data_IF_175350742833
#
_entry.id   IF_175350742833
#
_cell.length_a   1.000
_cell.length_b   1.000
_cell.length_c   1.000
_cell.angle_alpha   90.00
_cell.angle_beta   90.00
_cell.angle_gamma   90.00
#
_symmetry.space_group_name_H-M   'P 1'
#
loop_
_entity.id
_entity.type
_entity.pdbx_description
1 polymer ?
#
# COMPACT_ATOMS: atom_id res chain seq x y z
N UNK A 1 -53.53 -28.42 -46.54
CA UNK A 1 -53.30 -28.91 -45.32
C UNK A 1 -51.86 -27.86 -44.82
N UNK A 2 -51.51 -27.48 -44.14
CA UNK A 2 -50.17 -26.48 -44.07
C UNK A 2 -49.75 -28.00 -42.55
N UNK A 3 -48.13 -27.91 -42.96
CA UNK A 3 -47.03 -28.06 -41.59
C UNK A 3 -46.06 -27.07 -41.89
N UNK A 4 -45.50 -26.14 -41.57
CA UNK A 4 -44.36 -25.48 -41.59
C UNK A 4 -43.61 -26.16 -40.33
N UNK A 5 -42.56 -26.48 -40.09
CA UNK A 5 -42.00 -26.72 -38.90
C UNK A 5 -41.09 -25.88 -38.47
N UNK A 6 -41.30 -24.86 -37.20
CA UNK A 6 -39.96 -24.01 -37.03
C UNK A 6 -39.17 -24.40 -35.79
N UNK A 7 -37.94 -24.50 -36.16
CA UNK A 7 -36.97 -24.99 -35.37
C UNK A 7 -36.94 -23.70 -34.58
N UNK A 8 -36.76 -24.07 -33.45
CA UNK A 8 -36.61 -23.10 -31.67
C UNK A 8 -35.52 -22.76 -31.67
N UNK A 9 -34.01 -21.73 -31.46
CA UNK A 9 -33.13 -21.81 -31.06
C UNK A 9 -33.23 -21.56 -29.61
N UNK A 10 -32.96 -22.01 -28.95
CA UNK A 10 -32.61 -22.24 -27.61
C UNK A 10 -31.36 -21.41 -27.30
N UNK A 11 -31.15 -20.20 -27.22
CA UNK A 11 -30.08 -19.21 -26.38
C UNK A 11 -30.17 -19.38 -24.98
N UNK A 12 -28.92 -19.99 -24.61
CA UNK A 12 -28.64 -20.21 -23.17
C UNK A 12 -27.96 -18.37 -22.78
N UNK A 13 -28.63 -18.37 -21.73
CA UNK A 13 -27.97 -17.21 -21.17
C UNK A 13 -27.16 -17.24 -20.11
N UNK A 14 -26.01 -16.78 -20.61
CA UNK A 14 -24.79 -16.65 -19.41
C UNK A 14 -25.36 -16.05 -17.98
N UNK A 15 -25.71 -16.23 -17.24
CA UNK A 15 -26.23 -15.62 -15.82
C UNK A 15 -25.17 -14.89 -14.98
N UNK A 16 -24.49 -14.32 -15.91
CA UNK A 16 -22.94 -13.71 -14.98
C UNK A 16 -24.21 -12.29 -14.40
N UNK A 17 -24.05 -11.93 -12.53
CA UNK A 17 -25.04 -10.86 -12.31
C UNK A 17 -24.10 -9.99 -12.30
N UNK A 18 -24.06 -8.76 -12.51
CA UNK A 18 -22.98 -7.94 -12.50
C UNK A 18 -22.93 -7.30 -11.02
N UNK A 19 -20.87 -7.13 -10.74
CA UNK A 19 -20.92 -6.97 -9.63
C UNK A 19 -20.85 -5.73 -8.65
N UNK A 20 -21.80 -4.87 -8.35
CA UNK A 20 -22.24 -3.80 -8.30
C UNK A 20 -20.82 -3.87 -7.06
N UNK A 21 -20.12 -2.80 -7.41
CA UNK A 21 -19.30 -2.40 -6.42
C UNK A 21 -20.19 -0.81 -5.47
N UNK A 22 -19.38 -1.48 -4.39
CA UNK A 22 -19.77 -0.93 -3.08
C UNK A 22 -19.69 0.95 -3.02
N UNK A 23 -20.84 1.62 -3.36
CA UNK A 23 -20.83 2.88 -3.14
C UNK A 23 -20.97 3.49 -1.72
N UNK A 24 -19.42 4.24 -1.22
CA UNK A 24 -19.73 4.33 -0.20
C UNK A 24 -20.09 5.92 -0.31
N UNK A 25 -20.91 6.29 0.90
CA UNK A 25 -21.37 7.95 1.11
C UNK A 25 -20.44 8.83 1.01
N UNK A 26 -20.55 10.20 0.71
CA UNK A 26 -19.60 11.52 1.23
C UNK A 26 -19.99 11.44 2.89
N UNK A 27 -21.11 10.86 3.75
CA UNK A 27 -20.87 10.64 5.02
C UNK A 27 -19.68 9.97 5.86
N UNK A 28 -19.63 9.08 4.99
CA UNK A 28 -18.92 7.71 5.19
C UNK A 28 -17.37 7.99 4.43
N UNK A 29 -16.91 9.07 3.77
CA UNK A 29 -15.88 9.50 3.43
C UNK A 29 -15.04 10.33 4.73
N UNK A 30 -15.87 11.06 5.16
CA UNK A 30 -15.69 11.83 6.35
C UNK A 30 -14.67 11.16 7.34
N UNK A 31 -15.84 9.72 7.65
CA UNK A 31 -14.95 9.34 8.62
C UNK A 31 -13.84 8.23 8.48
N UNK A 32 -13.26 8.59 6.75
CA UNK A 32 -12.13 7.84 6.63
C UNK A 32 -10.84 8.32 6.40
N UNK A 33 -11.16 9.70 6.28
CA UNK A 33 -9.73 10.07 6.46
C UNK A 33 -9.14 10.29 7.79
N UNK A 34 -8.91 9.29 8.30
CA UNK A 34 -7.67 9.28 9.46
C UNK A 34 -6.44 9.34 9.39
N UNK A 35 -5.84 10.11 10.29
CA UNK A 35 -4.20 10.11 10.59
C UNK A 35 -3.72 9.13 11.13
N UNK A 36 -2.76 8.17 11.34
CA UNK A 36 -2.57 7.19 11.85
C UNK A 36 -1.51 7.85 13.10
N UNK A 37 -1.16 9.21 13.29
CA UNK A 37 -0.36 9.66 14.12
C UNK A 37 -1.88 10.55 15.21
N UNK A 38 -2.33 11.12 14.61
CA UNK A 38 -4.04 11.08 15.81
C UNK A 38 -5.07 10.05 15.95
N UNK A 39 -4.47 8.72 15.36
CA UNK A 39 -4.94 7.49 15.98
C UNK A 39 -4.33 6.99 17.16
N UNK A 40 -2.78 7.24 17.27
CA UNK A 40 -1.69 7.09 18.05
C UNK A 40 -2.15 8.13 19.65
N UNK A 41 -2.13 8.96 18.91
CA UNK A 41 -2.20 10.03 20.11
C UNK A 41 -3.39 9.60 20.99
N UNK A 42 -4.76 8.83 20.57
CA UNK A 42 -5.77 9.20 21.19
C UNK A 42 -6.01 7.53 21.91
N UNK A 43 -5.18 6.76 21.53
CA UNK A 43 -5.05 5.61 22.44
C UNK A 43 -3.77 6.01 23.15
N UNK A 44 -3.16 7.03 23.62
CA UNK A 44 -2.02 7.12 24.25
C UNK A 44 -1.25 6.38 24.20
N UNK A 45 -0.21 6.47 22.94
CA UNK A 45 1.09 6.29 22.34
C UNK A 45 1.71 7.41 22.80
N UNK A 46 3.15 7.41 23.70
CA UNK A 46 3.89 8.69 24.26
C UNK A 46 4.63 8.32 23.81
N UNK A 47 5.44 6.92 23.73
CA UNK A 47 7.34 6.58 23.60
C UNK A 47 7.55 7.01 22.19
N UNK A 48 6.82 6.69 21.35
CA UNK A 48 7.11 6.57 19.59
C UNK A 48 6.13 7.75 19.28
N UNK A 49 5.37 8.42 19.84
CA UNK A 49 4.42 9.46 19.09
C UNK A 49 4.85 10.11 18.39
N UNK A 50 5.90 10.99 18.62
CA UNK A 50 6.79 11.68 17.32
C UNK A 50 7.16 10.97 16.27
N UNK A 51 8.33 9.79 16.59
CA UNK A 51 8.05 9.11 15.38
C UNK A 51 7.64 8.59 14.51
N UNK A 52 5.69 8.20 14.88
CA UNK A 52 4.53 8.29 13.93
C UNK A 52 3.87 9.29 13.35
N UNK A 53 4.18 10.67 14.24
CA UNK A 53 3.91 11.88 13.76
C UNK A 53 4.99 12.45 12.34
N UNK A 54 6.27 11.83 12.59
CA UNK A 54 7.17 12.32 11.87
C UNK A 54 6.66 11.05 10.13
N UNK A 55 6.95 9.82 10.87
CA UNK A 55 6.41 9.10 9.41
C UNK A 55 5.37 9.06 8.89
N UNK A 56 4.46 9.11 9.61
CA UNK A 56 2.65 9.79 8.73
C UNK A 56 2.96 10.88 8.06
N UNK A 57 3.41 11.72 8.65
CA UNK A 57 3.30 13.15 7.81
C UNK A 57 4.56 12.76 6.72
N UNK A 58 5.78 12.50 6.66
CA UNK A 58 6.66 12.40 4.96
C UNK A 58 5.72 11.33 4.26
N UNK A 59 5.38 10.02 4.63
CA UNK A 59 4.61 8.77 4.32
C UNK A 59 3.35 9.28 3.09
N UNK A 60 2.89 10.13 4.11
CA UNK A 60 1.16 10.94 3.25
C UNK A 60 1.63 12.09 2.79
N UNK A 61 2.34 13.16 2.99
CA UNK A 61 3.00 14.13 2.70
C UNK A 61 1.03 15.23 2.32
N UNK A 62 1.02 15.68 1.04
CA UNK A 62 0.03 16.96 1.16
C UNK A 62 -1.59 15.87 0.18
N UNK A 63 -0.97 14.56 -0.02
CA UNK A 63 -1.67 13.47 -0.97
C UNK A 63 -2.88 13.54 0.36
N UNK A 64 -3.96 13.17 -0.32
CA UNK A 64 -5.91 12.68 0.21
C UNK A 64 -5.04 11.22 0.96
N UNK A 65 -5.92 10.90 1.63
CA UNK A 65 -5.23 9.21 2.54
C UNK A 65 -5.96 9.42 3.89
N UNK A 66 -6.47 7.84 4.42
CA UNK A 66 -6.75 7.58 5.06
C UNK A 66 -5.98 6.20 5.91
N UNK A 67 -6.42 6.08 6.81
CA UNK A 67 -5.18 5.09 7.91
C UNK A 67 -6.37 3.79 8.11
N UNK A 68 -5.50 3.07 8.71
CA UNK A 68 -6.39 1.23 9.78
C UNK A 68 -5.17 1.05 10.34
N UNK A 69 -5.63 1.57 11.69
CA UNK A 69 -4.27 1.32 12.25
C UNK A 69 -4.72 0.28 13.85
N UNK A 70 -3.71 -0.68 13.87
CA UNK A 70 -3.91 -1.68 15.31
C UNK A 70 -2.75 -1.21 16.42
N UNK A 71 -3.18 -1.85 17.15
CA UNK A 71 -2.30 -1.02 18.46
C UNK A 71 -2.47 -1.90 19.70
N UNK A 72 -2.18 -2.04 20.50
CA UNK A 72 -2.56 -2.69 22.00
C UNK A 72 -3.05 -1.48 22.90
N UNK A 73 -4.30 -2.02 23.25
CA UNK A 73 -5.01 -0.61 24.43
C UNK A 73 -4.39 -0.64 25.92
N UNK A 74 -3.73 -1.76 25.76
CA UNK A 74 -3.56 -2.39 27.37
C UNK A 74 -2.24 -1.99 28.03
N UNK A 75 -1.21 -1.76 26.70
CA UNK A 75 0.42 -1.57 26.79
C UNK A 75 0.59 -0.43 25.13
N UNK A 76 0.33 0.90 25.27
CA UNK A 76 0.34 1.40 23.89
C UNK A 76 1.66 1.56 23.65
N UNK A 77 2.74 1.54 24.69
CA UNK A 77 4.28 2.01 24.59
C UNK A 77 5.08 0.93 24.91
N UNK A 78 4.44 -0.29 24.58
CA UNK A 78 5.36 -1.44 25.53
C UNK A 78 5.16 -2.79 23.95
N UNK A 79 3.94 -2.23 23.07
CA UNK A 79 3.43 -2.94 21.97
C UNK A 79 4.00 -2.50 20.55
N UNK A 80 3.38 -3.52 19.33
CA UNK A 80 3.91 -2.57 17.93
C UNK A 80 2.40 -1.54 17.97
N UNK A 81 3.21 -0.83 17.14
CA UNK A 81 1.77 -0.03 16.37
C UNK A 81 2.36 -0.07 14.73
N UNK A 82 0.83 -1.05 14.16
CA UNK A 82 1.29 -1.20 12.75
C UNK A 82 0.16 -0.50 12.12
N UNK A 83 0.02 0.40 11.21
CA UNK A 83 -1.07 1.02 10.33
C UNK A 83 -0.74 0.13 9.10
N UNK A 84 -2.21 0.18 8.38
CA UNK A 84 -2.42 0.50 6.74
C UNK A 84 -2.61 1.42 6.47
N UNK A 85 -2.18 2.53 5.65
CA UNK A 85 -2.49 4.04 4.88
C UNK A 85 -2.75 3.82 3.68
N UNK A 86 -3.71 4.17 3.19
CA UNK A 86 -4.04 4.00 1.91
C UNK A 86 -4.15 5.76 1.00
N UNK A 87 -2.87 6.04 0.76
CA UNK A 87 -2.92 7.01 -0.06
C UNK A 87 -2.65 7.07 -1.77
N UNK A 88 -3.55 8.24 -1.75
CA UNK A 88 -4.25 8.31 -3.08
C UNK A 88 -3.49 9.63 -4.40
N UNK A 89 -2.69 9.00 -5.24
CA UNK A 89 -2.21 9.44 -6.40
C UNK A 89 -3.37 9.88 -7.08
N UNK A 90 -2.95 10.85 -8.64
CA UNK A 90 -3.41 11.23 -9.44
C UNK A 90 -3.64 9.93 -10.35
N UNK A 91 -3.24 8.55 -10.62
CA UNK A 91 -3.12 7.71 -11.15
C UNK A 91 -3.42 6.46 -10.96
N UNK A 92 -3.14 6.34 -9.26
CA UNK A 92 -3.30 4.80 -8.69
C UNK A 92 -3.84 4.92 -6.93
N UNK A 93 -4.18 4.30 -6.42
CA UNK A 93 -3.88 4.46 -5.04
C UNK A 93 -2.47 3.74 -4.97
N UNK A 94 -1.62 4.00 -3.53
CA UNK A 94 -0.94 2.88 -2.86
C UNK A 94 -1.04 2.65 -1.94
N UNK A 95 -0.81 1.72 -1.11
CA UNK A 95 -1.26 0.98 0.18
C UNK A 95 0.36 1.31 1.36
N UNK A 96 0.66 1.35 2.25
CA UNK A 96 1.63 1.78 2.95
C UNK A 96 1.20 0.98 4.11
N UNK A 97 2.32 0.12 4.71
CA UNK A 97 2.29 -0.75 5.84
C UNK A 97 3.26 0.00 6.56
N UNK A 98 2.91 0.34 8.14
CA UNK A 98 3.85 1.23 8.65
C UNK A 98 3.55 0.38 9.90
N UNK A 99 5.18 0.44 10.53
CA UNK A 99 4.95 -0.97 11.93
C UNK A 99 6.44 0.37 12.49
N UNK A 100 5.86 0.40 14.06
CA UNK A 100 6.53 1.09 14.83
C UNK A 100 6.83 0.31 16.06
N UNK A 101 7.94 0.12 16.66
CA UNK A 101 8.09 -0.41 17.91
C UNK A 101 8.71 0.34 18.62
N UNK A 102 8.61 0.53 20.00
CA UNK A 102 9.55 0.80 20.94
C UNK A 102 10.21 0.39 21.63
N UNK A 103 11.85 0.93 22.00
CA UNK A 103 12.54 0.32 21.97
C UNK A 103 12.98 1.34 23.73
N UNK A 104 14.00 0.76 24.30
CA UNK A 104 14.43 2.39 25.39
C UNK A 104 15.32 2.97 24.89
N UNK A 105 14.38 4.27 25.18
CA UNK A 105 15.00 5.42 24.58
C UNK A 105 14.68 5.84 22.87
N UNK A 106 14.49 4.88 22.33
CA UNK A 106 14.29 5.10 20.77
C UNK A 106 13.43 4.29 20.26
N UNK A 107 12.76 4.39 18.57
CA UNK A 107 11.59 3.74 18.51
C UNK A 107 12.91 2.72 16.94
N UNK A 108 12.53 1.50 16.95
CA UNK A 108 12.47 0.96 15.51
C UNK A 108 11.38 0.92 14.23
N UNK A 109 11.52 1.60 13.32
CA UNK A 109 10.31 1.32 12.25
C UNK A 109 10.56 0.89 11.18
N UNK A 110 9.47 0.55 10.14
CA UNK A 110 9.79 0.18 8.65
C UNK A 110 8.51 0.87 8.18
N UNK A 111 8.55 1.24 7.17
CA UNK A 111 7.32 0.65 6.45
C UNK A 111 7.62 0.42 4.83
N UNK A 112 6.38 -0.23 4.41
CA UNK A 112 6.48 -0.04 2.97
C UNK A 112 5.41 0.06 2.18
N UNK A 113 5.93 0.76 1.00
CA UNK A 113 4.83 1.55 0.30
C UNK A 113 4.68 0.85 -0.97
N UNK A 114 3.02 -0.05 -1.45
CA UNK A 114 3.21 -1.03 -2.89
C UNK A 114 2.18 0.34 -3.74
N UNK A 115 2.71 0.15 -5.19
CA UNK A 115 1.26 0.45 -5.82
C UNK A 115 1.76 0.03 -7.34
N UNK A 116 0.71 -0.13 -8.04
CA UNK A 116 1.17 -0.42 -9.12
C UNK A 116 0.88 0.37 -10.49
N UNK A 117 2.50 0.36 -11.40
CA UNK A 117 1.85 1.58 -12.56
C UNK A 117 2.05 0.91 -13.84
N UNK A 118 1.04 1.67 -14.90
CA UNK A 118 1.15 1.04 -16.23
C UNK A 118 1.99 1.33 -16.85
N UNK A 119 3.29 1.24 -16.49
CA UNK A 119 4.62 0.64 -17.28
C UNK A 119 5.58 -0.17 -16.94
N UNK A 120 6.53 -0.61 -17.89
CA UNK A 120 6.93 -1.75 -17.75
C UNK A 120 8.04 -1.47 -16.54
N UNK A 121 8.62 -2.67 -15.76
CA UNK A 121 9.46 -2.43 -14.86
C UNK A 121 10.44 -2.21 -14.90
N UNK A 122 11.36 -2.29 -16.24
CA UNK A 122 12.60 -2.14 -16.53
C UNK A 122 12.85 -0.21 -17.06
N UNK A 123 11.06 0.48 -17.44
CA UNK A 123 11.39 1.66 -17.25
C UNK A 123 11.17 2.68 -16.31
N UNK A 124 10.33 1.93 -15.50
CA UNK A 124 10.30 1.74 -13.84
C UNK A 124 11.48 2.37 -13.45
N UNK A 125 12.18 1.29 -13.62
CA UNK A 125 14.39 1.21 -13.12
C UNK A 125 14.81 2.00 -13.72
N UNK A 126 14.96 2.27 -14.60
CA UNK A 126 15.25 3.46 -15.66
C UNK A 126 15.19 4.82 -15.23
N UNK A 127 14.15 5.24 -15.50
CA UNK A 127 13.25 6.58 -15.54
C UNK A 127 13.03 7.08 -13.99
N UNK A 128 12.94 6.13 -12.89
CA UNK A 128 12.78 6.81 -11.76
C UNK A 128 13.24 6.37 -10.29
N UNK A 129 14.39 4.97 -10.99
CA UNK A 129 15.01 4.33 -9.65
C UNK A 129 16.63 4.02 -10.27
N UNK A 130 17.13 4.92 -11.29
CA UNK A 130 18.28 4.82 -12.41
C UNK A 130 19.23 4.86 -10.98
N UNK A 131 19.66 5.55 -10.31
CA UNK A 131 20.70 5.95 -9.42
C UNK A 131 20.61 4.79 -8.32
N UNK A 132 19.76 3.99 -8.22
CA UNK A 132 19.41 2.99 -7.20
C UNK A 132 20.48 1.67 -7.77
N UNK A 133 20.90 1.42 -6.92
CA UNK A 133 22.25 0.27 -6.86
C UNK A 133 21.38 -0.76 -7.03
N UNK A 134 21.60 -1.79 -7.82
CA UNK A 134 20.93 -3.04 -8.41
C UNK A 134 21.84 -4.26 -7.27
N UNK A 135 20.34 -4.60 -7.08
CA UNK A 135 20.91 -5.96 -5.61
C UNK A 135 20.83 -7.24 -5.75
N UNK A 136 20.36 -7.40 -6.94
CA UNK A 136 19.61 -9.04 -8.01
C UNK A 136 18.40 -9.03 -8.11
N UNK A 137 18.38 -10.41 -8.58
CA UNK A 137 16.72 -10.60 -8.69
C UNK A 137 16.16 -11.93 -7.32
N UNK A 138 15.29 -11.19 -6.88
CA UNK A 138 14.75 -12.02 -6.17
C UNK A 138 14.12 -13.28 -6.07
N UNK A 139 13.19 -13.94 -7.44
CA UNK A 139 12.83 -14.71 -8.60
C UNK A 139 13.08 -14.43 -10.18
N UNK A 140 13.23 -15.30 -10.79
CA UNK A 140 13.20 -14.67 -12.16
C UNK A 140 12.56 -13.64 -12.81
N UNK A 141 11.60 -12.88 -12.48
CA UNK A 141 10.85 -11.47 -12.52
C UNK A 141 10.99 -10.30 -11.37
N UNK A 142 11.58 -10.93 -11.04
CA UNK A 142 11.22 -9.76 -9.19
C UNK A 142 12.88 -9.45 -8.95
N UNK A 143 13.04 -7.91 -8.93
CA UNK A 143 14.15 -7.47 -8.73
C UNK A 143 14.59 -6.55 -7.88
N UNK A 144 15.34 -6.69 -6.97
CA UNK A 144 15.61 -5.74 -5.72
C UNK A 144 16.69 -4.36 -6.58
N UNK A 145 16.73 -3.18 -6.25
CA UNK A 145 17.16 -2.14 -5.73
C UNK A 145 17.69 -1.52 -4.37
N UNK A 146 18.46 -0.87 -3.94
CA UNK A 146 18.81 -0.06 -3.31
C UNK A 146 19.32 1.18 -3.40
N UNK A 147 19.21 2.44 -2.56
CA UNK A 147 19.80 3.66 -2.56
C UNK A 147 20.99 3.58 -1.25
N UNK A 148 22.13 4.26 -1.30
CA UNK A 148 23.06 4.72 -0.57
C UNK A 148 22.25 4.82 0.86
N UNK A 149 20.80 5.25 1.09
CA UNK A 149 19.89 5.85 2.45
C UNK A 149 19.36 4.33 2.64
N UNK A 150 19.71 3.57 2.09
CA UNK A 150 18.80 1.73 2.65
C UNK A 150 17.47 1.35 2.32
N UNK A 151 17.29 2.43 1.91
CA UNK A 151 15.92 2.22 0.64
C UNK A 151 15.75 1.19 -0.13
N UNK A 152 15.16 0.14 -0.36
CA UNK A 152 14.83 -0.93 -0.92
C UNK A 152 13.74 -0.50 -1.80
N UNK A 153 14.06 -0.68 -2.62
CA UNK A 153 13.04 -0.98 -4.24
C UNK A 153 12.89 -2.36 -4.85
N UNK A 154 11.62 -2.84 -4.85
CA UNK A 154 10.96 -3.86 -5.36
C UNK A 154 10.36 -4.03 -6.39
N UNK A 155 10.82 -4.62 -8.46
CA UNK A 155 9.98 -4.37 -9.02
C UNK A 155 9.97 -5.48 -9.44
N UNK A 156 8.34 -6.14 -9.44
CA UNK A 156 7.58 -7.24 -10.07
C UNK A 156 6.95 -7.35 -11.06
N UNK A 157 6.86 -7.44 -12.29
CA UNK A 157 6.04 -7.27 -13.63
C UNK A 157 4.83 -8.39 -12.88
N UNK A 158 3.63 -6.95 -13.47
CA UNK A 158 2.05 -8.05 -13.01
C UNK A 158 1.61 -8.16 -14.02
N UNK A 159 2.05 -7.22 -15.48
CA UNK A 159 1.70 -7.95 -17.04
C UNK A 159 2.76 -7.76 -17.45
N UNK A 160 3.51 -8.84 -18.41
CA UNK A 160 5.03 -8.81 -18.72
C UNK A 160 5.06 -7.65 -19.78
N UNK A 161 6.12 -6.25 -19.43
CA UNK A 161 6.24 -5.45 -20.46
C UNK A 161 5.38 -4.66 -20.48
N UNK A 162 3.89 -4.37 -19.75
CA UNK A 162 3.28 -3.10 -19.45
C UNK A 162 3.06 -2.56 -17.88
N UNK A 163 3.11 -3.29 -17.18
CA UNK A 163 2.78 -3.24 -15.68
C UNK A 163 3.84 -3.49 -14.63
N UNK A 164 4.03 -2.15 -13.49
CA UNK A 164 5.10 -2.94 -13.00
C UNK A 164 4.15 -2.82 -11.59
N UNK A 165 4.62 -3.41 -10.75
CA UNK A 165 3.94 -3.71 -9.24
C UNK A 165 5.75 -2.93 -8.34
N UNK A 166 5.42 -2.04 -7.96
CA UNK A 166 6.32 -1.10 -7.18
C UNK A 166 6.46 -1.60 -5.66
N UNK A 167 7.24 -2.04 -5.12
CA UNK A 167 7.12 -1.99 -3.65
C UNK A 167 8.31 -1.28 -3.04
N UNK A 168 8.58 0.11 -2.63
CA UNK A 168 9.11 0.95 -1.76
C UNK A 168 9.37 0.74 -0.18
N UNK A 169 10.32 0.36 0.93
CA UNK A 169 10.77 -0.33 1.82
C UNK A 169 12.10 0.41 2.91
N UNK A 170 11.71 0.84 3.52
CA UNK A 170 12.67 1.52 4.81
C UNK A 170 12.67 1.08 5.70
N UNK A 171 13.65 0.81 6.34
CA UNK A 171 13.61 -0.07 7.52
C UNK A 171 14.52 1.27 8.74
N UNK A 172 14.67 1.34 10.12
CA UNK A 172 15.52 1.88 10.75
C UNK A 172 15.53 1.36 12.05
N UNK A 173 16.44 0.64 12.37
CA UNK A 173 16.44 0.17 13.67
C UNK A 173 17.43 1.06 14.49
N UNK A 174 17.08 1.21 15.81
CA UNK A 174 18.04 2.18 16.48
C UNK A 174 19.50 1.42 17.11
N UNK A 175 20.15 2.21 17.14
CA UNK A 175 22.01 1.53 17.55
C UNK A 175 21.28 1.79 19.43
N UNK A 176 21.61 0.00 19.91
CA UNK A 176 21.87 0.59 21.28
C UNK A 176 23.35 1.14 21.88
#
# INVERSE_FOLDING_TARGET
MNSLITLAFLALSTGESPVQEPTVTEEQQSDYVTSSFERAQDVGVSKCLETVKSLSGVLVDEHAHGSHDMWSTDAPDERVFDSVIVKGYSDTDSHISMTVVPRDGACDWRYTETYVVEKACTVIRDDWFGEFGYLGALNETSLALSSEENVNIYLTPVVQGKMCLVSKRETYIAEN
#
